data_IF_687080261440
#
_entry.id   IF_687080261440
#
_cell.length_a   1.000
_cell.length_b   1.000
_cell.length_c   1.000
_cell.angle_alpha   90.00
_cell.angle_beta   90.00
_cell.angle_gamma   90.00
#
_symmetry.space_group_name_H-M   'P 1'
#
loop_
_entity.id
_entity.type
_entity.pdbx_description
1 polymer ?
#
# COMPACT_ATOMS: atom_id res chain seq x y z
N UNK A 1 18.09 -34.34 36.75
CA UNK A 1 16.76 -33.19 37.03
C UNK A 1 18.14 -31.58 36.77
N UNK A 2 18.18 -31.92 35.09
CA UNK A 2 18.79 -30.24 34.93
C UNK A 2 18.44 -29.75 33.63
N UNK A 3 17.07 -28.57 34.34
CA UNK A 3 16.55 -27.99 33.46
C UNK A 3 17.08 -27.22 32.23
N UNK A 4 16.18 -27.62 31.02
CA UNK A 4 16.28 -27.26 29.80
C UNK A 4 15.89 -25.84 30.00
N UNK A 5 16.15 -24.75 30.40
CA UNK A 5 15.61 -23.20 30.11
C UNK A 5 16.87 -22.49 29.53
N UNK A 6 17.32 -22.56 27.95
CA UNK A 6 17.98 -21.81 27.58
C UNK A 6 17.89 -21.70 25.95
N UNK A 7 16.32 -21.52 26.11
CA UNK A 7 15.69 -21.03 24.48
C UNK A 7 15.11 -19.86 24.38
N UNK A 8 15.67 -18.44 24.53
CA UNK A 8 15.22 -17.77 24.53
C UNK A 8 16.00 -16.69 23.42
N UNK A 9 16.08 -16.34 22.63
CA UNK A 9 16.92 -15.40 21.65
C UNK A 9 18.13 -15.56 21.29
N UNK A 10 18.46 -16.43 20.22
CA UNK A 10 19.40 -16.67 19.43
C UNK A 10 18.14 -16.52 17.83
N UNK A 11 18.67 -15.34 16.97
CA UNK A 11 18.35 -15.53 16.25
C UNK A 11 18.66 -16.66 15.28
N UNK A 12 17.69 -17.42 14.32
CA UNK A 12 18.30 -18.50 13.50
C UNK A 12 18.96 -17.80 12.35
N UNK A 13 20.65 -18.21 13.31
CA UNK A 13 21.84 -17.82 12.20
C UNK A 13 21.60 -17.77 10.71
N UNK A 14 21.13 -19.78 10.58
CA UNK A 14 20.71 -19.76 9.00
C UNK A 14 19.72 -18.85 8.40
N UNK A 15 18.86 -18.77 8.70
CA UNK A 15 18.06 -17.53 8.03
C UNK A 15 18.37 -16.24 7.79
N UNK A 16 19.25 -15.91 9.09
CA UNK A 16 19.53 -14.79 8.83
C UNK A 16 20.82 -13.97 7.49
N UNK A 17 21.87 -15.48 7.58
CA UNK A 17 22.53 -15.83 6.21
C UNK A 17 21.66 -15.76 5.12
N UNK A 18 20.80 -16.24 5.01
CA UNK A 18 19.95 -16.20 3.98
C UNK A 18 19.53 -15.24 3.08
N UNK A 19 18.54 -14.22 4.17
CA UNK A 19 18.30 -13.09 3.99
C UNK A 19 19.52 -12.05 2.97
N UNK A 20 20.54 -11.94 4.52
CA UNK A 20 21.60 -11.57 4.06
C UNK A 20 22.07 -11.61 2.19
N UNK A 21 21.81 -13.08 1.75
CA UNK A 21 22.53 -13.25 0.49
C UNK A 21 21.47 -12.83 -0.53
N UNK A 22 20.08 -13.60 0.16
CA UNK A 22 18.66 -12.43 -1.30
C UNK A 22 18.90 -11.30 -1.03
N UNK A 23 19.24 -10.65 -0.33
CA UNK A 23 19.49 -8.75 -0.27
C UNK A 23 20.29 -8.59 -0.92
N UNK A 24 21.41 -9.04 -0.94
CA UNK A 24 22.74 -8.82 -2.33
C UNK A 24 22.06 -9.02 -3.36
N UNK A 25 21.68 -10.29 -3.71
CA UNK A 25 20.90 -10.50 -5.46
C UNK A 25 19.93 -9.69 -5.42
N UNK A 26 19.36 -8.90 -4.52
CA UNK A 26 17.75 -8.48 -4.95
C UNK A 26 18.70 -6.86 -5.58
N UNK A 27 19.28 -6.03 -5.02
CA UNK A 27 20.41 -4.86 -4.94
C UNK A 27 21.46 -5.58 -6.21
N UNK A 28 21.58 -6.50 -6.77
CA UNK A 28 22.49 -6.87 -8.09
C UNK A 28 21.48 -6.78 -9.01
N UNK A 29 20.10 -7.13 -8.89
CA UNK A 29 19.11 -6.92 -9.77
C UNK A 29 18.02 -5.64 -9.99
N UNK A 30 18.70 -4.92 -9.07
CA UNK A 30 18.09 -3.99 -8.94
C UNK A 30 15.99 -4.09 -8.52
N UNK A 31 16.06 -4.97 -7.70
CA UNK A 31 14.70 -5.42 -7.25
C UNK A 31 14.80 -4.54 -5.52
N UNK A 32 13.56 -3.67 -5.57
CA UNK A 32 13.28 -2.91 -4.43
C UNK A 32 13.19 -4.27 -3.59
N UNK A 33 13.78 -4.59 -2.28
CA UNK A 33 13.60 -5.57 -0.90
C UNK A 33 13.50 -4.37 -0.03
N UNK A 34 11.82 -3.74 0.20
CA UNK A 34 11.34 -3.30 1.20
C UNK A 34 11.30 -4.30 2.73
N UNK A 35 11.84 -3.73 4.17
CA UNK A 35 12.54 -4.47 5.44
C UNK A 35 11.42 -3.87 6.47
N UNK A 36 10.67 -4.04 6.66
CA UNK A 36 9.83 -4.14 7.90
C UNK A 36 10.64 -4.61 9.58
N UNK A 37 10.76 -4.16 10.36
CA UNK A 37 11.45 -3.78 11.65
C UNK A 37 10.42 -3.80 12.86
N UNK A 38 10.47 -4.62 13.91
CA UNK A 38 10.08 -4.34 15.27
C UNK A 38 10.55 -3.89 16.57
N UNK A 39 10.73 -2.96 16.83
CA UNK A 39 11.24 -2.70 18.38
C UNK A 39 10.43 -2.45 19.26
N UNK A 40 10.96 -3.53 20.31
CA UNK A 40 10.12 -3.14 21.83
C UNK A 40 11.08 -2.95 22.57
N UNK A 41 10.96 -1.50 23.38
CA UNK A 41 11.49 -1.10 24.20
C UNK A 41 10.88 -1.01 25.92
N UNK A 42 11.62 -1.44 26.43
CA UNK A 42 10.96 -1.56 28.01
C UNK A 42 11.78 -0.36 29.31
N UNK A 43 11.29 0.30 29.60
CA UNK A 43 11.97 1.60 30.32
C UNK A 43 11.58 1.20 31.79
N UNK A 44 12.81 1.53 32.51
CA UNK A 44 12.36 1.69 34.29
C UNK A 44 11.39 3.28 34.26
N UNK A 45 10.94 3.84 35.74
CA UNK A 45 10.35 4.83 35.79
C UNK A 45 11.07 6.17 36.16
N UNK A 46 12.31 5.58 36.12
CA UNK A 46 13.43 7.25 36.09
C UNK A 46 13.68 7.21 34.64
N UNK A 47 12.93 6.43 33.52
CA UNK A 47 13.27 6.50 32.32
C UNK A 47 14.34 6.06 31.49
N UNK A 48 15.05 4.71 31.86
CA UNK A 48 16.63 4.20 31.80
C UNK A 48 15.58 2.95 31.31
N UNK A 49 16.22 2.49 30.41
CA UNK A 49 16.18 1.50 29.37
C UNK A 49 16.71 0.00 30.27
N UNK A 50 15.44 -0.78 30.23
CA UNK A 50 15.58 -2.07 30.59
C UNK A 50 15.64 -3.39 29.90
N UNK A 51 15.50 -2.93 28.82
CA UNK A 51 15.07 -4.49 27.57
C UNK A 51 14.65 -3.67 26.48
N UNK A 52 15.74 -4.21 25.45
CA UNK A 52 15.33 -3.75 24.01
C UNK A 52 15.05 -4.85 23.03
N UNK A 53 14.39 -5.09 22.61
CA UNK A 53 13.87 -6.47 21.62
C UNK A 53 13.89 -5.49 20.43
N UNK A 54 14.56 -5.91 19.06
CA UNK A 54 14.52 -5.51 17.78
C UNK A 54 14.70 -6.72 17.12
N UNK A 55 13.64 -6.85 16.13
CA UNK A 55 13.48 -8.26 15.05
C UNK A 55 12.78 -7.68 13.61
N UNK A 56 13.57 -8.56 12.44
CA UNK A 56 12.70 -8.27 11.39
C UNK A 56 11.23 -8.57 11.65
N UNK A 57 10.32 -7.96 10.85
CA UNK A 57 9.20 -8.00 11.37
C UNK A 57 9.02 -9.81 9.99
N UNK A 58 8.08 -10.34 10.38
CA UNK A 58 7.86 -11.94 10.05
C UNK A 58 6.15 -11.34 9.23
N UNK A 59 5.17 -10.07 9.48
CA UNK A 59 4.21 -9.36 9.46
C UNK A 59 4.56 -9.01 7.36
N UNK A 60 6.10 -8.93 6.95
CA UNK A 60 6.41 -8.62 5.14
C UNK A 60 5.65 -9.69 4.56
N UNK A 61 4.22 -10.21 4.73
CA UNK A 61 3.31 -11.32 4.02
C UNK A 61 3.35 -10.90 2.57
N UNK A 62 2.84 -11.71 1.83
CA UNK A 62 2.44 -11.24 0.77
C UNK A 62 1.14 -10.46 0.19
N UNK A 63 0.42 -10.64 1.07
CA UNK A 63 -0.55 -9.37 1.85
C UNK A 63 -0.60 -8.47 2.18
N UNK A 64 0.70 -7.63 2.41
CA UNK A 64 1.21 -6.41 3.03
C UNK A 64 2.08 -6.40 1.62
N UNK A 65 2.57 -6.78 0.60
CA UNK A 65 3.35 -6.27 -0.43
C UNK A 65 1.91 -6.05 -0.92
N UNK A 66 1.37 -6.75 -1.41
CA UNK A 66 0.03 -6.85 -2.57
C UNK A 66 -0.93 -5.40 -2.10
N UNK A 67 -1.21 -5.15 -1.22
CA UNK A 67 -1.83 -4.34 -0.58
C UNK A 67 -1.32 -2.64 -0.66
N UNK A 68 0.32 -2.93 -0.42
CA UNK A 68 0.88 -1.65 -0.58
C UNK A 68 1.05 -1.49 -2.19
N UNK A 69 1.30 -2.45 -3.15
CA UNK A 69 1.64 -2.16 -4.37
C UNK A 69 0.48 -1.40 -4.88
N UNK A 70 -0.71 -2.44 -4.79
CA UNK A 70 -2.21 -2.42 -5.05
C UNK A 70 -2.68 -1.00 -4.92
N UNK A 71 -2.65 -0.50 -3.55
CA UNK A 71 -2.76 1.06 -3.37
C UNK A 71 -1.89 2.03 -3.98
N UNK A 72 -0.57 1.66 -4.50
CA UNK A 72 0.14 2.81 -4.98
C UNK A 72 -0.15 2.73 -6.55
N UNK A 73 -0.23 1.26 -7.21
CA UNK A 73 -0.21 1.21 -8.49
C UNK A 73 -2.10 1.82 -8.97
N UNK A 74 -2.74 1.82 -8.38
CA UNK A 74 -4.28 2.24 -8.25
C UNK A 74 -4.76 0.94 -8.38
N UNK A 75 -4.15 -0.39 -8.67
CA UNK A 75 -5.25 -1.87 -9.03
C UNK A 75 -5.60 -2.79 -7.99
N UNK A 76 -6.88 -3.33 -8.45
CA UNK A 76 -7.68 -4.17 -7.53
C UNK A 76 -6.80 -5.67 -7.55
N UNK A 77 -7.84 -6.31 -6.84
CA UNK A 77 -7.23 -7.57 -6.52
C UNK A 77 -8.13 -8.82 -7.74
N UNK A 78 -7.46 -9.10 -8.78
CA UNK A 78 -7.78 -9.14 -10.01
C UNK A 78 -7.99 -11.11 -10.18
N UNK A 79 -7.33 -11.54 -9.28
CA UNK A 79 -6.47 -12.64 -9.34
C UNK A 79 -7.48 -13.62 -8.34
N UNK A 80 -8.25 -14.25 -8.59
CA UNK A 80 -9.32 -15.73 -7.74
C UNK A 80 -8.37 -16.44 -6.95
N UNK A 81 -6.80 -16.47 -7.33
CA UNK A 81 -6.33 -17.61 -6.77
C UNK A 81 -5.10 -17.17 -6.09
N UNK A 82 -4.56 -18.08 -4.95
CA UNK A 82 -3.44 -17.52 -4.30
C UNK A 82 -1.95 -17.94 -4.23
N UNK A 83 -1.64 -17.70 -5.79
CA UNK A 83 0.36 -18.11 -6.40
C UNK A 83 0.89 -17.54 -6.84
N UNK A 84 1.59 -17.86 -6.85
CA UNK A 84 3.09 -16.54 -7.14
C UNK A 84 2.75 -15.95 -8.36
N UNK A 85 2.80 -14.73 -8.30
CA UNK A 85 2.98 -13.58 -9.41
C UNK A 85 1.57 -13.48 -9.34
N UNK A 86 0.55 -13.76 -8.92
CA UNK A 86 -0.66 -13.37 -8.86
C UNK A 86 -1.35 -11.80 -8.13
N UNK A 87 -1.89 -11.13 -8.28
CA UNK A 87 -2.52 -9.92 -7.27
C UNK A 87 -3.47 -10.26 -6.31
N UNK A 88 -3.67 -11.24 -5.46
CA UNK A 88 -4.70 -11.59 -5.03
C UNK A 88 -4.50 -11.07 -3.56
N UNK A 89 -6.01 -11.03 -2.46
CA UNK A 89 -5.19 -11.27 -1.07
C UNK A 89 -6.17 -12.28 -0.50
N UNK A 90 -5.50 -12.54 0.92
CA UNK A 90 -5.80 -13.54 1.47
C UNK A 90 -6.63 -13.32 2.70
N UNK A 91 -8.15 -13.48 3.11
CA UNK A 91 -8.21 -13.51 4.76
C UNK A 91 -8.07 -14.56 5.61
N UNK A 92 -7.89 -13.90 6.98
CA UNK A 92 -7.81 -14.45 7.96
C UNK A 92 -8.60 -15.86 8.34
N UNK A 93 -9.19 -15.57 7.60
CA UNK A 93 -10.29 -17.16 7.25
C UNK A 93 -9.56 -18.20 6.24
N UNK A 94 -8.73 -17.75 5.79
CA UNK A 94 -8.65 -18.59 4.56
C UNK A 94 -9.07 -18.49 2.84
N UNK A 95 -9.78 -17.38 2.84
CA UNK A 95 -10.69 -17.30 2.01
C UNK A 95 -10.21 -15.99 0.84
N UNK A 96 -9.90 -16.37 -0.52
CA UNK A 96 -9.33 -15.08 -1.19
C UNK A 96 -10.34 -14.11 -1.82
N UNK A 97 -9.95 -12.98 -1.54
CA UNK A 97 -10.53 -11.49 -1.90
C UNK A 97 -10.45 -11.42 -3.91
N UNK A 98 -11.43 -11.54 -4.46
CA UNK A 98 -10.91 -11.54 -5.72
C UNK A 98 -12.42 -10.35 -6.49
N UNK A 99 -11.82 -9.84 -7.95
CA UNK A 99 -12.50 -8.64 -8.25
C UNK A 99 -12.15 -7.23 -7.97
N UNK A 100 -12.71 -6.60 -8.37
CA UNK A 100 -12.47 -4.61 -9.00
C UNK A 100 -12.38 -3.94 -6.85
N UNK A 101 -12.32 -5.09 -6.34
CA UNK A 101 -11.98 -4.21 -4.82
C UNK A 101 -10.50 -3.47 -4.29
N UNK A 102 -11.21 -2.53 -3.55
CA UNK A 102 -9.30 -2.31 -3.11
C UNK A 102 -9.16 -3.27 -2.06
N UNK A 103 -7.59 -3.02 -2.31
CA UNK A 103 -6.71 -4.30 -1.13
C UNK A 103 -6.60 -3.27 -0.15
N UNK A 104 -7.79 -3.32 0.96
CA UNK A 104 -8.25 -2.19 2.04
C UNK A 104 -8.19 -3.64 3.09
N UNK A 105 -7.60 -3.40 4.37
CA UNK A 105 -8.32 -3.59 6.14
C UNK A 105 -10.07 -3.11 5.93
N UNK A 106 -10.93 -4.08 5.87
CA UNK A 106 -11.77 -4.29 5.83
C UNK A 106 -12.29 -2.68 6.68
N UNK A 107 -13.01 -1.64 5.87
CA UNK A 107 -13.69 -0.78 6.61
C UNK A 107 -14.79 -1.09 6.73
N UNK A 108 -15.55 -1.31 8.12
CA UNK A 108 -17.14 -1.23 8.78
C UNK A 108 -17.33 -0.12 8.97
N UNK A 109 -18.37 0.10 7.93
CA UNK A 109 -19.82 1.05 7.85
C UNK A 109 -20.04 1.83 6.76
N UNK A 110 -21.24 0.82 6.47
CA UNK A 110 -22.31 1.19 5.39
C UNK A 110 -22.00 1.62 4.23
N UNK A 111 -20.52 1.18 3.36
CA UNK A 111 -20.58 1.30 2.05
C UNK A 111 -20.35 -0.58 2.14
N UNK A 112 -20.64 -0.76 0.85
CA UNK A 112 -20.90 -2.29 0.25
C UNK A 112 -19.90 -3.27 0.94
N UNK A 113 -20.12 -4.71 1.23
CA UNK A 113 -19.75 -5.41 2.16
C UNK A 113 -17.80 -6.07 1.61
N UNK A 114 -18.34 -5.71 0.24
CA UNK A 114 -16.88 -5.16 -0.58
C UNK A 114 -16.59 -4.03 -0.90
N UNK A 115 -15.72 -3.98 -0.81
CA UNK A 115 -14.98 -1.98 -0.67
C UNK A 115 -15.41 -1.54 -1.92
N UNK A 116 -15.05 -0.17 -2.02
CA UNK A 116 -15.05 1.10 -3.56
C UNK A 116 -14.39 0.59 -4.34
N UNK A 117 -14.75 0.32 -5.60
CA UNK A 117 -13.85 0.13 -6.47
C UNK A 117 -13.06 1.13 -7.27
N UNK A 118 -11.93 0.91 -7.04
CA UNK A 118 -10.54 1.95 -7.56
C UNK A 118 -10.56 2.49 -8.81
N UNK A 119 -10.82 1.49 -9.86
CA UNK A 119 -10.41 1.42 -11.19
C UNK A 119 -12.05 2.23 -11.89
N UNK A 120 -13.19 2.61 -11.23
CA UNK A 120 -14.26 3.28 -11.80
C UNK A 120 -14.18 4.58 -11.79
N UNK A 121 -14.85 5.53 -12.51
CA UNK A 121 -15.13 6.78 -12.36
C UNK A 121 -15.63 7.31 -11.08
N UNK A 122 -16.18 6.49 -10.22
CA UNK A 122 -17.24 6.56 -8.52
C UNK A 122 -15.90 6.75 -7.76
N UNK A 123 -15.15 6.31 -7.58
CA UNK A 123 -14.01 6.55 -6.46
C UNK A 123 -12.49 6.19 -7.14
N UNK A 124 -11.66 6.85 -6.42
CA UNK A 124 -10.26 6.95 -6.51
C UNK A 124 -10.17 7.83 -7.69
N UNK A 125 -8.80 7.53 -8.39
CA UNK A 125 -7.97 8.31 -9.48
C UNK A 125 -8.76 8.49 -10.76
N UNK A 126 -9.88 7.86 -11.42
CA UNK A 126 -10.42 8.13 -12.57
C UNK A 126 -11.82 9.07 -11.99
N UNK A 127 -11.40 10.35 -12.76
CA UNK A 127 -13.08 11.40 -12.80
C UNK A 127 -13.50 11.20 -14.06
N UNK A 128 -15.18 11.00 -13.97
CA UNK A 128 -16.53 10.73 -14.77
C UNK A 128 -16.13 12.01 -15.63
N UNK A 129 -16.76 12.43 -16.78
CA UNK A 129 -17.09 13.56 -17.46
C UNK A 129 -17.92 14.55 -16.15
N UNK A 130 -17.15 16.02 -16.93
CA UNK A 130 -17.53 17.21 -15.58
C UNK A 130 -17.33 16.79 -14.40
N UNK A 131 -16.56 15.63 -14.09
CA UNK A 131 -15.66 15.86 -12.65
C UNK A 131 -14.82 16.57 -11.88
N UNK A 132 -14.87 17.83 -11.56
CA UNK A 132 -14.09 18.80 -11.00
C UNK A 132 -13.06 18.53 -9.78
N UNK A 133 -13.58 17.18 -8.68
CA UNK A 133 -13.26 16.72 -7.69
C UNK A 133 -12.16 16.36 -7.27
N UNK A 134 -11.75 15.21 -8.62
CA UNK A 134 -11.05 14.16 -8.87
C UNK A 134 -10.14 13.78 -10.08
N UNK A 135 -9.24 13.15 -10.26
CA UNK A 135 -8.31 13.15 -11.49
C UNK A 135 -7.26 14.14 -11.54
N UNK A 136 -7.07 14.34 -13.06
CA UNK A 136 -5.78 15.16 -13.36
C UNK A 136 -6.62 16.79 -12.83
N UNK A 137 -6.51 17.25 -12.14
CA UNK A 137 -6.91 18.28 -11.72
C UNK A 137 -6.47 20.09 -12.01
N UNK A 138 -6.54 20.82 -12.80
CA UNK A 138 -5.61 22.44 -13.23
C UNK A 138 -5.91 23.68 -12.71
N UNK A 139 -5.16 23.98 -12.03
CA UNK A 139 -5.39 25.28 -11.69
C UNK A 139 -4.80 26.23 -12.53
N UNK A 140 -5.02 27.53 -11.43
CA UNK A 140 -4.14 28.74 -11.99
C UNK A 140 -3.26 29.79 -11.14
N UNK A 141 -3.46 28.67 -9.63
CA UNK A 141 -2.76 29.31 -8.38
C UNK A 141 -1.24 29.75 -8.79
N UNK A 142 -0.58 30.59 -7.97
CA UNK A 142 0.74 30.85 -7.94
C UNK A 142 1.28 30.65 -6.93
N UNK A 143 0.52 30.32 -6.00
CA UNK A 143 1.54 29.97 -4.53
C UNK A 143 3.12 29.07 -4.85
N UNK A 144 3.68 29.38 -4.24
CA UNK A 144 5.00 27.67 -3.82
C UNK A 144 4.33 26.59 -3.66
N UNK A 145 4.93 26.04 -3.89
CA UNK A 145 4.45 24.01 -3.97
C UNK A 145 4.94 23.57 -2.97
N UNK A 146 3.62 23.46 -2.02
CA UNK A 146 4.22 22.79 -0.70
C UNK A 146 3.54 20.74 -0.53
N UNK A 147 4.24 19.89 0.05
CA UNK A 147 3.75 18.95 0.70
C UNK A 147 2.84 18.87 1.44
N UNK A 148 2.26 20.08 1.80
CA UNK A 148 1.25 19.72 2.49
C UNK A 148 -0.22 20.28 1.86
N UNK A 149 -0.26 20.82 1.09
CA UNK A 149 -1.11 21.36 0.04
C UNK A 149 -2.27 19.62 -0.51
N UNK A 150 -3.27 20.38 -0.14
CA UNK A 150 -4.08 18.99 0.17
C UNK A 150 -5.46 19.19 -1.17
N UNK A 151 -5.35 20.67 -1.88
CA UNK A 151 -6.22 20.94 -2.79
C UNK A 151 -5.30 22.11 -3.68
N UNK A 152 -6.05 22.66 -4.86
CA UNK A 152 -5.36 23.55 -5.94
C UNK A 152 -5.81 24.82 -5.08
N UNK A 153 -5.05 25.69 -5.24
CA UNK A 153 -5.63 27.34 -4.51
C UNK A 153 -6.46 27.77 -5.42
N UNK A 154 -6.29 27.57 -7.11
CA UNK A 154 -7.86 28.44 -7.74
C UNK A 154 -7.75 27.50 -9.01
N UNK A 155 -8.83 26.55 -8.70
CA UNK A 155 -9.02 25.17 -9.20
C UNK A 155 -9.56 26.26 -10.98
N UNK A 156 -9.67 25.43 -12.16
CA UNK A 156 -10.14 26.29 -13.00
C UNK A 156 -11.36 25.13 -13.21
N UNK A 157 -12.50 26.01 -13.23
CA UNK A 157 -13.75 25.68 -13.72
C UNK A 157 -14.39 24.95 -15.03
N UNK A 158 -14.78 23.30 -14.90
CA UNK A 158 -15.82 23.24 -15.35
C UNK A 158 -16.21 23.79 -16.51
N UNK A 159 -16.10 23.80 -17.84
CA UNK A 159 -16.97 24.68 -19.34
C UNK A 159 -16.18 24.97 -20.33
N UNK A 160 -17.06 25.93 -21.31
CA UNK A 160 -16.18 25.85 -22.37
C UNK A 160 -16.24 27.49 -22.63
N UNK A 161 -16.40 28.30 -21.64
CA UNK A 161 -16.21 30.18 -21.42
C UNK A 161 -14.64 30.28 -21.31
N UNK A 162 -14.12 31.36 -21.18
CA UNK A 162 -13.22 31.82 -20.79
C UNK A 162 -12.71 31.66 -19.87
N UNK A 163 -11.62 30.85 -19.53
CA UNK A 163 -10.98 30.54 -18.36
C UNK A 163 -11.65 29.49 -17.87
N UNK A 164 -12.05 28.58 -18.71
CA UNK A 164 -12.74 27.16 -18.10
C UNK A 164 -12.04 26.30 -18.98
N UNK A 165 -12.32 24.87 -18.25
CA UNK A 165 -11.90 24.03 -19.40
C UNK A 165 -12.34 22.61 -18.79
N UNK A 166 -13.02 21.82 -20.18
CA UNK A 166 -13.89 20.72 -20.56
C UNK A 166 -13.12 19.29 -19.81
N UNK A 167 -13.51 18.71 -18.93
CA UNK A 167 -12.88 18.00 -18.06
C UNK A 167 -13.98 16.53 -18.96
N UNK A 168 -13.21 15.93 -19.54
CA UNK A 168 -13.68 14.38 -20.27
C UNK A 168 -12.92 13.12 -19.60
N UNK A 169 -14.13 12.27 -19.13
CA UNK A 169 -14.54 11.44 -18.79
C UNK A 169 -12.59 10.44 -18.74
N UNK A 170 -12.03 10.26 -17.61
CA UNK A 170 -11.23 9.62 -17.80
C UNK A 170 -10.80 7.83 -18.19
N UNK A 171 -9.79 8.20 -19.38
CA UNK A 171 -10.19 6.66 -20.32
C UNK A 171 -9.63 5.75 -18.87
N UNK A 172 -9.96 4.61 -19.16
CA UNK A 172 -9.13 3.25 -18.46
C UNK A 172 -7.90 3.03 -18.73
N UNK A 173 -6.63 2.97 -17.27
CA UNK A 173 -5.60 2.26 -17.41
C UNK A 173 -5.64 0.94 -18.64
N UNK A 174 -4.53 1.04 -19.55
CA UNK A 174 -4.04 -0.39 -20.14
C UNK A 174 -3.31 -1.13 -19.12
N UNK A 175 -3.48 -2.23 -18.95
CA UNK A 175 -2.91 -3.32 -18.34
C UNK A 175 -2.04 -4.38 -19.19
N UNK A 176 -1.05 -4.53 -19.41
CA UNK A 176 -0.52 -5.19 -20.78
C UNK A 176 0.86 -6.11 -20.08
N UNK A 177 0.50 -7.46 -19.56
CA UNK A 177 1.70 -7.83 -19.48
C UNK A 177 2.49 -8.70 -20.57
N UNK A 178 3.42 -8.67 -20.60
CA UNK A 178 4.48 -9.47 -21.81
C UNK A 178 4.43 -10.68 -21.25
#
# INVERSE_FOLDING_TARGET
MGNKHEEGTMLDLKEERRYTRLKKLARELHIPMPEAFITLEVFDKDGKLIQRHHQRSHSWARNAYNMMFASLAGVTSPDATWEAGKLSQKFTNGSIESGDYPFAMYFGKGASPYGYKMNTTDVGYRAAATEDSKGILVGSGENAESFEDYVLQTPIVEGTGANQLNHIESQPHSVSYA
#
